data_IF_453239126009
#
_entry.id   IF_453239126009
#
_cell.length_a   1.000
_cell.length_b   1.000
_cell.length_c   1.000
_cell.angle_alpha   90.00
_cell.angle_beta   90.00
_cell.angle_gamma   90.00
#
_symmetry.space_group_name_H-M   'P 1'
#
loop_
_entity.id
_entity.type
_entity.pdbx_description
1 polymer ?
#
# COMPACT_ATOMS: atom_id res chain seq x y z
N UNK A 1 -6.56 12.53 16.76
CA UNK A 1 -5.91 11.50 16.54
C UNK A 1 -5.73 11.66 14.89
N UNK A 2 -4.37 10.99 14.36
CA UNK A 2 -4.29 11.07 13.33
C UNK A 2 -4.76 10.20 12.62
N UNK A 3 -5.63 10.27 11.38
CA UNK A 3 -5.62 9.28 10.58
C UNK A 3 -4.91 8.59 9.53
N UNK A 4 -5.13 6.95 9.10
CA UNK A 4 -4.34 6.15 8.55
C UNK A 4 -4.68 6.35 7.05
N UNK A 5 -3.94 6.16 6.14
CA UNK A 5 -3.85 6.81 4.37
C UNK A 5 -3.40 5.73 4.01
N UNK A 6 -4.42 5.41 3.08
CA UNK A 6 -3.87 4.35 1.88
C UNK A 6 -3.41 5.34 0.70
N UNK A 7 -2.96 5.51 -0.47
CA UNK A 7 -2.48 5.79 -1.41
C UNK A 7 -2.31 4.65 -2.58
N UNK A 8 -3.52 4.31 -3.97
CA UNK A 8 -3.41 3.50 -4.40
C UNK A 8 -3.37 3.60 -5.97
N UNK A 9 -2.59 3.27 -6.92
CA UNK A 9 -2.89 3.94 -8.29
C UNK A 9 -1.43 3.28 -9.02
N UNK A 10 -1.71 3.55 -10.49
CA UNK A 10 -0.61 4.22 -11.39
C UNK A 10 0.28 5.24 -11.44
N UNK A 11 1.47 4.90 -11.30
CA UNK A 11 2.29 6.33 -10.93
C UNK A 11 3.42 6.72 -11.75
N UNK A 12 2.86 5.66 -13.10
CA UNK A 12 3.72 5.81 -14.21
C UNK A 12 5.15 5.89 -13.80
N UNK A 13 6.00 5.68 -12.61
CA UNK A 13 7.51 5.78 -12.44
C UNK A 13 8.16 5.39 -13.75
N UNK A 14 8.85 5.86 -14.36
CA UNK A 14 10.27 5.35 -15.20
C UNK A 14 11.11 4.62 -15.02
N UNK A 15 11.36 5.02 -13.41
CA UNK A 15 12.73 4.38 -13.06
C UNK A 15 12.01 3.72 -11.47
N UNK A 16 10.75 3.15 -11.48
CA UNK A 16 10.06 2.59 -10.60
C UNK A 16 10.47 3.67 -9.37
N UNK A 17 10.45 2.56 -8.47
CA UNK A 17 10.54 3.20 -7.04
C UNK A 17 11.84 4.11 -6.57
N UNK A 18 13.12 4.34 -7.50
CA UNK A 18 13.70 5.29 -7.50
C UNK A 18 12.70 6.47 -7.50
N UNK A 19 12.01 7.13 -8.25
CA UNK A 19 11.83 8.60 -8.38
C UNK A 19 10.65 8.32 -7.30
N UNK A 20 10.20 7.74 -6.11
CA UNK A 20 9.60 7.70 -5.25
C UNK A 20 9.99 8.18 -4.00
N UNK A 21 11.23 7.65 -4.75
CA UNK A 21 12.15 7.47 -2.77
C UNK A 21 12.09 9.47 -2.11
N UNK A 22 12.26 10.26 -2.58
CA UNK A 22 11.93 11.47 -2.01
C UNK A 22 10.56 11.28 -1.23
N UNK A 23 9.40 11.13 -2.34
CA UNK A 23 8.25 11.27 -1.89
C UNK A 23 7.59 10.35 -0.49
N UNK A 24 8.16 9.46 -0.43
CA UNK A 24 8.63 8.16 0.57
C UNK A 24 8.84 8.71 1.86
N UNK A 25 10.12 9.10 1.63
CA UNK A 25 11.39 10.38 2.40
C UNK A 25 10.42 11.14 2.79
N UNK A 26 9.60 12.19 2.14
CA UNK A 26 9.21 13.17 2.82
C UNK A 26 7.48 12.97 3.60
N UNK A 27 6.91 11.88 3.01
CA UNK A 27 6.18 11.74 3.21
C UNK A 27 5.32 10.53 4.59
N UNK A 28 6.60 9.36 4.76
CA UNK A 28 6.99 8.72 5.79
C UNK A 28 5.89 7.58 5.36
N UNK A 29 5.19 8.02 4.16
CA UNK A 29 4.68 6.51 3.49
C UNK A 29 5.54 4.63 3.10
N UNK A 30 4.90 3.85 2.96
CA UNK A 30 5.59 2.46 3.12
C UNK A 30 5.17 2.19 1.80
N UNK A 31 5.36 1.24 1.16
CA UNK A 31 5.21 0.33 0.33
C UNK A 31 4.61 -0.67 0.33
N UNK A 32 3.85 -1.53 0.65
CA UNK A 32 3.06 -2.34 0.39
C UNK A 32 3.84 -4.00 -0.66
N UNK A 33 4.24 -3.41 -1.44
CA UNK A 33 4.76 -4.13 -2.42
C UNK A 33 6.60 -4.38 -2.36
N UNK A 34 6.94 -5.27 -0.79
CA UNK A 34 8.23 -4.64 -0.58
C UNK A 34 9.27 -5.44 -1.45
N UNK A 35 8.83 -6.28 -2.07
CA UNK A 35 9.88 -7.46 -2.78
C UNK A 35 10.15 -6.53 -4.43
N UNK A 36 9.19 -5.42 -4.71
CA UNK A 36 9.24 -4.54 -5.80
C UNK A 36 8.79 -5.12 -7.25
N UNK A 37 8.23 -6.46 -6.50
CA UNK A 37 7.47 -7.05 -8.15
C UNK A 37 7.04 -6.52 -8.81
N UNK A 38 7.06 -6.80 -10.09
CA UNK A 38 6.50 -5.69 -11.47
C UNK A 38 5.32 -6.27 -11.56
N UNK A 39 4.22 -5.18 -11.84
CA UNK A 39 2.73 -5.28 -12.55
C UNK A 39 2.39 -4.75 -13.64
N UNK A 40 3.92 -4.24 -14.34
CA UNK A 40 2.93 -4.11 -15.93
C UNK A 40 4.30 -4.52 -16.51
N UNK A 41 4.04 -4.81 -18.16
CA UNK A 41 2.33 -5.03 -18.40
C UNK A 41 2.27 -6.39 -18.15
N UNK A 42 0.92 -6.76 -17.82
CA UNK A 42 0.57 -8.03 -17.51
C UNK A 42 0.94 -9.26 -17.66
N UNK A 43 1.17 -9.28 -19.36
CA UNK A 43 1.03 -10.32 -19.97
C UNK A 43 2.77 -10.74 -20.01
N UNK A 44 4.19 -10.14 -19.30
CA UNK A 44 5.50 -9.57 -19.52
C UNK A 44 5.76 -8.85 -18.04
N UNK A 45 4.99 -9.09 -16.91
CA UNK A 45 5.61 -8.28 -15.72
C UNK A 45 7.06 -7.68 -15.81
N UNK A 46 7.85 -6.55 -15.98
CA UNK A 46 9.12 -5.84 -15.57
C UNK A 46 8.96 -4.69 -15.13
N UNK A 47 8.33 -4.18 -14.86
CA UNK A 47 7.79 -2.58 -14.37
C UNK A 47 7.06 -2.81 -13.23
N UNK A 48 7.35 -1.96 -12.02
CA UNK A 48 6.84 -2.04 -11.05
C UNK A 48 6.24 -0.14 -11.16
N UNK A 49 5.08 -0.04 -11.47
CA UNK A 49 4.40 1.27 -12.26
C UNK A 49 3.26 1.51 -10.86
N UNK A 50 3.00 0.25 -10.70
CA UNK A 50 1.67 0.33 -10.10
C UNK A 50 2.37 0.41 -8.19
N UNK A 51 1.10 1.56 -7.35
CA UNK A 51 1.56 1.11 -6.27
C UNK A 51 0.59 1.15 -5.04
N UNK A 52 0.75 0.36 -3.64
CA UNK A 52 0.05 0.66 -2.93
C UNK A 52 0.98 1.10 -1.79
N UNK A 53 0.98 2.24 -1.42
CA UNK A 53 1.47 2.78 -0.05
C UNK A 53 0.72 3.50 0.90
N UNK A 54 1.04 3.29 2.09
CA UNK A 54 0.40 3.12 3.34
C UNK A 54 1.07 4.00 4.22
N UNK A 55 0.36 4.32 5.30
CA UNK A 55 0.63 5.07 6.66
C UNK A 55 1.07 4.17 7.28
N UNK A 56 2.17 4.78 8.71
CA UNK A 56 2.67 3.90 9.42
C UNK A 56 1.80 2.97 10.48
N UNK A 57 0.69 3.28 11.10
CA UNK A 57 -0.04 2.78 11.56
C UNK A 57 -1.07 1.18 11.03
N UNK A 58 -0.55 1.01 9.86
CA UNK A 58 -1.30 0.07 8.82
C UNK A 58 -0.10 -0.95 9.01
N UNK A 59 -0.39 -2.35 8.90
CA UNK A 59 -0.13 -3.08 9.07
C UNK A 59 -0.61 -3.93 7.79
N UNK A 60 0.72 -4.45 7.02
CA UNK A 60 0.59 -5.52 5.71
C UNK A 60 0.54 -6.89 6.19
N UNK A 61 -0.55 -7.52 5.77
CA UNK A 61 -1.13 -8.71 6.43
C UNK A 61 -0.62 -9.78 5.02
N UNK A 62 -0.79 -9.19 3.73
CA UNK A 62 -0.27 -10.15 2.99
C UNK A 62 -0.81 -9.34 1.57
N UNK A 63 0.34 -9.15 0.65
CA UNK A 63 0.24 -8.79 -0.68
C UNK A 63 0.74 -10.15 -1.89
N UNK A 64 0.23 -9.85 -3.06
CA UNK A 64 0.04 -10.27 -3.95
C UNK A 64 -0.34 -9.86 -5.35
N UNK A 65 0.15 -10.60 -6.18
CA UNK A 65 -0.06 -9.72 -7.93
C UNK A 65 -0.52 -11.11 -8.46
N UNK A 66 -2.14 -11.47 -8.99
CA UNK A 66 -2.31 -12.58 -9.44
C UNK A 66 -2.15 -12.83 -10.71
N UNK A 67 -1.61 -13.99 -11.58
CA UNK A 67 -1.82 -13.78 -13.00
C UNK A 67 -3.08 -13.59 -13.79
N UNK A 68 -3.13 -12.41 -13.93
CA UNK A 68 -4.81 -11.85 -14.61
C UNK A 68 -4.48 -10.88 -15.46
N UNK A 69 -4.74 -11.32 -16.62
CA UNK A 69 -4.29 -10.28 -18.46
C UNK A 69 -5.27 -9.88 -18.60
N UNK A 70 -7.06 -9.14 -18.51
CA UNK A 70 -7.64 -8.73 -18.81
C UNK A 70 -7.14 -7.24 -18.79
N UNK A 71 -6.29 -6.69 -18.51
CA UNK A 71 -6.02 -5.14 -18.45
C UNK A 71 -4.49 -5.20 -18.77
N UNK A 72 -4.07 -4.62 -19.40
CA UNK A 72 -2.23 -3.85 -19.48
C UNK A 72 -1.29 -4.33 -18.22
N UNK A 73 -2.16 -3.81 -17.03
CA UNK A 73 -1.94 -3.71 -15.66
C UNK A 73 -2.24 -4.92 -14.97
N UNK A 74 -1.46 -5.83 -14.21
CA UNK A 74 -1.74 -6.72 -13.11
C UNK A 74 -2.28 -6.29 -12.22
N UNK A 75 -3.72 -6.67 -11.35
CA UNK A 75 -4.23 -6.18 -10.46
C UNK A 75 -3.10 -6.67 -8.91
N UNK A 76 -3.01 -5.66 -8.07
CA UNK A 76 -2.05 -5.75 -6.84
C UNK A 76 -3.38 -5.97 -5.99
N UNK A 77 -3.51 -7.06 -5.04
CA UNK A 77 -3.97 -7.67 -3.78
C UNK A 77 -3.28 -6.87 -2.65
N UNK A 78 -3.99 -6.29 -1.70
CA UNK A 78 -3.48 -5.72 -0.25
C UNK A 78 -4.20 -6.64 1.08
N UNK A 79 -3.95 -7.32 1.80
CA UNK A 79 -4.83 -7.57 2.92
C UNK A 79 -4.44 -6.39 3.53
N UNK A 80 -4.99 -6.11 4.83
CA UNK A 80 -4.01 -5.25 5.53
C UNK A 80 -5.01 -4.78 7.20
N UNK A 81 -4.61 -4.73 7.80
CA UNK A 81 -4.88 -4.48 9.40
C UNK A 81 -4.71 -3.52 10.01
N UNK A 82 -5.52 -2.31 10.74
CA UNK A 82 -5.11 -1.20 11.49
C UNK A 82 -5.07 -0.90 12.95
N UNK A 83 -4.31 -0.87 13.87
CA UNK A 83 -4.22 -0.24 14.95
C UNK A 83 -5.58 -0.06 15.55
N UNK A 84 -6.39 -0.81 16.19
CA UNK A 84 -7.38 -0.85 16.68
C UNK A 84 -6.65 0.17 18.07
N UNK A 85 -7.55 1.66 18.01
CA UNK A 85 -7.96 2.28 19.27
C UNK A 85 -8.84 1.54 20.28
N UNK A 86 -8.16 1.29 21.09
CA UNK A 86 -9.78 0.48 22.14
C UNK A 86 -10.34 2.18 22.33
N UNK A 87 -11.53 1.87 21.34
CA UNK A 87 -12.76 2.72 22.06
C UNK A 87 -12.44 3.37 23.40
N UNK A 88 -12.69 4.64 23.73
CA UNK A 88 -12.08 4.86 25.31
C UNK A 88 -13.56 4.32 26.28
N UNK A 89 -13.13 3.04 26.56
CA UNK A 89 -14.05 2.13 27.67
C UNK A 89 -15.11 3.02 28.62
N UNK A 90 -15.87 3.57 28.63
CA UNK A 90 -16.99 4.94 29.35
C UNK A 90 -16.55 3.62 30.34
N UNK A 91 -15.71 4.68 31.58
CA UNK A 91 -15.83 4.64 33.09
C UNK A 91 -17.10 5.15 33.34
N UNK A 92 -18.27 3.90 33.64
CA UNK A 92 -19.21 4.02 34.10
C UNK A 92 -18.94 4.93 35.27
N UNK A 93 -19.88 5.90 35.41
CA UNK A 93 -19.61 6.63 36.25
C UNK A 93 -20.32 6.37 37.70
N UNK A 94 -19.77 5.12 37.98
CA UNK A 94 -20.46 4.53 39.77
C UNK A 94 -20.24 5.73 40.49
N UNK A 95 -21.15 6.09 40.99
CA UNK A 95 -21.99 6.74 41.97
C UNK A 95 -21.12 7.02 43.16
#
# INVERSE_FOLDING_TARGET
SKKEIIIAGDFNTFWGSRELRLFLAATGLKNANREGSPSHPSHAPHRQIDFILHSQGIHIDSFSIPDIQLSDHSPLICDFSCDTHPLPMYQELGR
#
